data_IF_234078031166
#
_entry.id   IF_234078031166
#
_cell.length_a   1.000
_cell.length_b   1.000
_cell.length_c   1.000
_cell.angle_alpha   90.00
_cell.angle_beta   90.00
_cell.angle_gamma   90.00
#
_symmetry.space_group_name_H-M   'P 1'
#
loop_
_entity.id
_entity.type
_entity.pdbx_description
1 polymer ?
#
# COMPACT_ATOMS: atom_id res chain seq x y z
N UNK A 1 -4.11 -13.74 3.76
CA UNK A 1 -5.65 -14.08 3.24
C UNK A 1 -5.84 -14.76 1.80
N UNK A 2 -5.73 -14.45 0.71
CA UNK A 2 -6.03 -14.23 -0.39
C UNK A 2 -5.63 -15.99 -0.88
N UNK A 3 -4.06 -16.13 -0.70
CA UNK A 3 -3.43 -17.50 -0.97
C UNK A 3 -4.03 -18.49 -0.16
N UNK A 4 -4.63 -18.45 1.22
CA UNK A 4 -5.13 -19.30 1.77
C UNK A 4 -6.48 -19.84 1.16
N UNK A 5 -6.88 -18.62 0.86
CA UNK A 5 -8.63 -18.63 0.25
C UNK A 5 -8.26 -19.54 -0.78
N UNK A 6 -7.81 -19.19 -1.77
CA UNK A 6 -7.65 -19.90 -3.19
C UNK A 6 -7.29 -21.01 -2.51
N UNK A 7 -6.10 -21.76 -1.47
CA UNK A 7 -5.80 -23.13 -1.36
C UNK A 7 -6.54 -23.99 -1.05
N UNK A 8 -7.44 -23.75 -0.26
CA UNK A 8 -8.59 -24.13 0.31
C UNK A 8 -9.71 -24.51 -1.02
N UNK A 9 -9.85 -23.57 -1.06
CA UNK A 9 -10.68 -23.93 -2.64
C UNK A 9 -10.37 -24.59 -3.69
N UNK A 10 -9.04 -24.48 -4.32
CA UNK A 10 -8.29 -25.60 -4.97
C UNK A 10 -8.55 -26.80 -4.31
N UNK A 11 -8.56 -27.15 -2.88
CA UNK A 11 -8.24 -28.73 -2.03
C UNK A 11 -9.93 -28.92 -2.31
N UNK A 12 -10.90 -27.98 -1.95
CA UNK A 12 -12.20 -28.89 -2.00
C UNK A 12 -12.67 -29.11 -3.53
N UNK A 13 -12.05 -28.02 -4.51
CA UNK A 13 -12.74 -28.35 -6.00
C UNK A 13 -12.13 -29.55 -6.12
N UNK A 14 -10.99 -29.92 -5.95
CA UNK A 14 -9.93 -31.18 -6.25
C UNK A 14 -10.82 -32.29 -5.74
N UNK A 15 -11.77 -32.63 -4.77
CA UNK A 15 -12.54 -33.57 -3.96
C UNK A 15 -13.64 -33.64 -4.95
N UNK A 16 -14.05 -32.71 -5.61
CA UNK A 16 -15.73 -32.60 -5.89
C UNK A 16 -15.47 -32.72 -8.31
N UNK A 17 -15.14 -31.31 -8.21
CA UNK A 17 -14.73 -31.15 -9.61
C UNK A 17 -13.05 -29.95 -9.81
N UNK A 18 -12.59 -31.85 -9.96
CA UNK A 18 -10.94 -31.56 -10.10
C UNK A 18 -10.25 -30.65 -11.50
N UNK A 19 -11.34 -30.44 -12.29
CA UNK A 19 -10.73 -29.66 -13.66
C UNK A 19 -10.97 -28.00 -13.06
N UNK A 20 -11.73 -27.55 -12.48
CA UNK A 20 -12.19 -26.59 -11.84
C UNK A 20 -10.68 -26.15 -10.88
N UNK A 21 -10.31 -26.84 -10.55
CA UNK A 21 -9.41 -26.54 -9.38
C UNK A 21 -7.97 -25.79 -10.11
N UNK A 22 -7.37 -25.92 -11.27
CA UNK A 22 -6.48 -25.45 -12.29
C UNK A 22 -7.08 -23.93 -12.58
N UNK A 23 -8.57 -23.71 -12.37
CA UNK A 23 -9.41 -22.41 -13.02
C UNK A 23 -9.41 -21.43 -12.05
N UNK A 24 -8.73 -21.34 -10.41
CA UNK A 24 -8.69 -20.93 -9.54
C UNK A 24 -7.30 -20.08 -9.47
N UNK A 25 -6.75 -18.98 -8.85
CA UNK A 25 -6.05 -18.44 -9.10
C UNK A 25 -5.74 -17.46 -7.39
N UNK A 26 -4.46 -17.12 -6.85
CA UNK A 26 -4.36 -15.81 -6.14
C UNK A 26 -3.85 -14.89 -7.08
N UNK A 27 -3.82 -13.84 -6.31
CA UNK A 27 -3.06 -12.58 -6.67
C UNK A 27 -2.86 -11.25 -5.83
N UNK A 28 -1.63 -11.01 -5.92
CA UNK A 28 -1.02 -10.22 -5.02
C UNK A 28 -0.09 -9.24 -5.58
N UNK A 29 0.31 -8.14 -4.52
CA UNK A 29 1.33 -7.03 -5.30
C UNK A 29 2.58 -7.58 -5.53
N UNK A 30 2.84 -8.49 -4.52
CA UNK A 30 4.34 -9.08 -4.33
C UNK A 30 5.15 -9.98 -5.09
N UNK A 31 3.74 -10.36 -6.31
CA UNK A 31 4.07 -11.17 -7.07
C UNK A 31 5.08 -10.08 -8.76
N UNK A 32 5.57 -11.66 -9.41
CA UNK A 32 6.46 -11.14 -9.90
C UNK A 32 5.68 -10.32 -11.52
N UNK A 33 6.18 -9.21 -12.11
CA UNK A 33 5.32 -8.64 -13.21
C UNK A 33 4.63 -9.47 -14.26
N UNK A 34 5.71 -10.76 -14.80
CA UNK A 34 5.25 -11.69 -15.35
C UNK A 34 4.14 -12.47 -15.09
N UNK A 35 4.28 -12.71 -14.24
CA UNK A 35 2.90 -13.79 -13.38
C UNK A 35 1.61 -13.16 -13.04
N UNK A 36 1.50 -11.99 -12.59
CA UNK A 36 0.79 -10.99 -12.73
C UNK A 36 -0.27 -10.40 -13.70
N UNK A 37 0.43 -10.32 -15.10
CA UNK A 37 0.32 -10.57 -16.24
C UNK A 37 0.03 -11.52 -16.61
N UNK A 38 0.14 -12.96 -16.98
CA UNK A 38 -0.39 -14.65 -17.35
C UNK A 38 -1.44 -14.45 -16.28
N UNK A 39 -2.03 -13.85 -14.86
CA UNK A 39 -3.10 -14.19 -14.11
C UNK A 39 -4.50 -13.08 -14.98
N UNK A 40 -3.89 -12.09 -14.92
CA UNK A 40 -4.77 -10.94 -15.55
C UNK A 40 -5.46 -11.47 -17.30
N UNK A 41 -4.69 -12.15 -18.24
CA UNK A 41 -4.65 -12.33 -19.11
C UNK A 41 -5.49 -13.60 -19.26
N UNK A 42 -5.51 -14.71 -18.17
CA UNK A 42 -5.94 -15.62 -18.07
C UNK A 42 -7.59 -15.41 -17.96
N UNK A 43 -7.42 -14.31 -16.83
CA UNK A 43 -9.17 -14.04 -16.14
C UNK A 43 -9.74 -13.47 -17.34
N UNK A 44 -8.96 -12.46 -18.22
CA UNK A 44 -9.53 -12.09 -19.49
C UNK A 44 -9.65 -12.80 -20.39
N UNK A 45 -9.03 -13.71 -20.98
CA UNK A 45 -9.77 -15.10 -21.65
C UNK A 45 -10.80 -15.62 -21.19
N UNK A 46 -11.33 -15.59 -20.21
CA UNK A 46 -12.24 -16.47 -19.36
C UNK A 46 -11.36 -18.15 -19.04
N UNK A 47 -10.39 -18.50 -19.14
CA UNK A 47 -9.63 -19.57 -19.13
C UNK A 47 -9.19 -19.69 -17.20
N UNK A 48 -9.45 -18.68 -16.39
CA UNK A 48 -9.54 -18.56 -15.23
C UNK A 48 -10.90 -18.48 -14.90
N UNK A 49 -11.74 -18.99 -13.92
CA UNK A 49 -12.70 -19.25 -13.64
C UNK A 49 -12.98 -18.59 -12.04
N UNK A 50 -12.13 -18.18 -11.09
CA UNK A 50 -12.05 -17.28 -9.81
C UNK A 50 -10.50 -16.92 -9.53
N UNK A 51 -10.88 -15.90 -8.38
CA UNK A 51 -9.56 -14.82 -8.55
C UNK A 51 -9.43 -14.62 -7.04
N UNK A 52 -8.40 -14.70 -6.04
CA UNK A 52 -8.60 -14.15 -4.91
C UNK A 52 -7.44 -13.28 -4.84
N UNK A 53 -8.29 -11.69 -4.11
CA UNK A 53 -6.62 -11.25 -4.49
C UNK A 53 -7.01 -9.81 -2.95
N UNK A 54 -6.09 -9.61 -2.83
CA UNK A 54 -5.92 -8.65 -1.85
C UNK A 54 -6.37 -7.32 -2.41
N UNK A 55 -6.46 -6.20 -2.06
CA UNK A 55 -6.27 -4.89 -2.85
C UNK A 55 -6.27 -4.56 -3.57
N UNK A 56 -5.28 -5.25 -4.10
CA UNK A 56 -4.26 -5.46 -5.22
C UNK A 56 -4.96 -4.83 -6.76
N UNK A 57 -6.39 -5.80 -6.57
CA UNK A 57 -6.63 -5.84 -7.64
C UNK A 57 -7.69 -4.73 -7.71
N UNK A 58 -7.77 -3.47 -6.65
CA UNK A 58 -8.60 -2.33 -6.69
C UNK A 58 -8.36 -1.41 -7.41
N UNK A 59 -6.96 -1.55 -7.68
CA UNK A 59 -6.12 -0.43 -8.83
C UNK A 59 -6.95 -0.62 -9.93
N UNK A 60 -6.76 0.15 -11.21
CA UNK A 60 -7.81 0.31 -12.49
C UNK A 60 -7.33 -1.02 -13.53
N UNK A 61 -6.94 -1.92 -13.04
CA UNK A 61 -6.54 -3.29 -13.57
C UNK A 61 -8.28 -3.50 -14.78
N UNK A 62 -7.73 -3.67 -16.02
CA UNK A 62 -8.48 -3.89 -17.08
C UNK A 62 -8.79 -5.71 -17.03
N UNK A 63 -9.33 -6.20 -16.20
CA UNK A 63 -9.53 -7.53 -15.90
C UNK A 63 -10.57 -8.02 -16.74
N UNK A 64 -11.73 -7.19 -16.98
CA UNK A 64 -13.01 -7.82 -17.85
C UNK A 64 -14.04 -7.64 -16.66
N UNK A 65 -15.30 -7.86 -16.87
CA UNK A 65 -16.14 -8.02 -16.22
C UNK A 65 -16.09 -9.36 -15.25
N UNK A 66 -16.66 -9.20 -13.88
CA UNK A 66 -16.83 -10.04 -13.47
C UNK A 66 -18.24 -10.32 -13.34
N UNK A 67 -18.68 -11.80 -13.30
CA UNK A 67 -19.96 -11.98 -12.86
C UNK A 67 -20.52 -12.30 -11.55
N UNK A 68 -19.50 -12.46 -10.33
CA UNK A 68 -19.79 -12.25 -8.84
C UNK A 68 -18.26 -11.28 -8.19
N UNK A 69 -18.37 -10.65 -7.36
CA UNK A 69 -17.39 -10.76 -6.35
C UNK A 69 -18.05 -10.81 -4.94
N UNK A 70 -16.88 -11.35 -4.22
CA UNK A 70 -17.02 -11.59 -2.83
C UNK A 70 -16.08 -10.80 -1.89
N UNK A 71 -16.71 -9.84 -1.16
CA UNK A 71 -15.67 -9.11 -0.29
C UNK A 71 -15.55 -9.95 1.21
N UNK A 72 -14.33 -9.89 1.90
CA UNK A 72 -14.46 -10.90 2.69
C UNK A 72 -13.67 -9.34 4.10
N UNK A 73 -14.68 -9.28 4.79
CA UNK A 73 -14.57 -7.96 5.54
C UNK A 73 -14.72 -7.16 4.90
N UNK A 74 -15.42 -5.59 5.53
CA UNK A 74 -15.10 -4.41 5.33
C UNK A 74 -14.04 -4.22 4.93
N UNK A 75 -13.55 -3.62 3.46
CA UNK A 75 -12.22 -3.07 3.24
C UNK A 75 -11.78 -2.12 4.12
N UNK A 76 -12.45 -1.16 5.01
CA UNK A 76 -12.42 -0.55 5.70
C UNK A 76 -12.67 1.63 5.54
N UNK A 77 -13.13 1.80 4.42
CA UNK A 77 -13.71 2.52 3.08
C UNK A 77 -14.68 1.98 2.61
N UNK A 78 -15.77 2.92 2.53
CA UNK A 78 -17.00 3.07 1.73
C UNK A 78 -16.38 3.16 0.11
N UNK A 79 -15.70 3.77 0.00
CA UNK A 79 -14.94 3.99 -1.78
C UNK A 79 -14.65 2.65 -2.21
N UNK A 80 -13.65 2.00 -1.04
CA UNK A 80 -12.85 0.97 -1.20
C UNK A 80 -14.03 -0.44 -1.72
N UNK A 81 -14.99 -0.42 -0.83
CA UNK A 81 -16.00 -1.58 -1.10
C UNK A 81 -17.09 -1.02 -2.19
N UNK A 82 -17.54 0.10 -2.52
CA UNK A 82 -17.69 0.27 -3.65
C UNK A 82 -17.22 0.29 -5.45
N UNK A 83 -15.49 0.27 -5.21
CA UNK A 83 -14.53 0.19 -6.28
C UNK A 83 -14.42 -1.73 -6.04
N UNK A 84 -14.25 -2.12 -4.99
CA UNK A 84 -14.11 -3.77 -5.21
C UNK A 84 -15.69 -4.21 -5.91
N UNK A 85 -16.91 -3.85 -5.32
CA UNK A 85 -18.26 -4.14 -6.16
C UNK A 85 -18.31 -4.03 -7.41
N UNK A 86 -17.97 -3.02 -7.59
CA UNK A 86 -17.74 -2.26 -9.14
C UNK A 86 -17.08 -3.53 -10.41
N UNK A 87 -16.30 -3.80 -9.43
CA UNK A 87 -15.50 -5.47 -10.02
C UNK A 87 -16.27 -6.50 -11.21
N UNK A 88 -17.58 -6.59 -10.50
CA UNK A 88 -18.53 -7.19 -10.78
C UNK A 88 -19.17 -6.66 -11.75
N UNK A 89 -20.17 -7.19 -12.65
CA UNK A 89 -21.59 -6.10 -13.28
C UNK A 89 -21.20 -4.93 -14.48
N UNK A 90 -19.56 -5.27 -15.08
CA UNK A 90 -19.50 -4.74 -16.39
C UNK A 90 -20.14 -4.88 -17.83
N UNK A 91 -20.75 -5.97 -17.92
CA UNK A 91 -21.48 -6.56 -18.78
C UNK A 91 -23.16 -5.98 -18.63
N UNK A 92 -24.05 -7.06 -19.60
CA UNK A 92 -25.42 -6.67 -19.77
C UNK A 92 -26.22 -7.59 -18.88
N UNK A 93 -25.66 -8.81 -18.67
CA UNK A 93 -25.90 -9.61 -17.37
C UNK A 93 -26.10 -9.04 -15.98
N UNK A 94 -26.56 -10.32 -15.63
CA UNK A 94 -27.04 -10.31 -13.86
C UNK A 94 -25.60 -10.07 -13.45
N UNK A 95 -25.42 -9.78 -12.32
CA UNK A 95 -24.14 -9.49 -11.43
C UNK A 95 -24.73 -9.64 -9.99
N UNK A 96 -23.49 -9.75 -9.49
CA UNK A 96 -23.94 -9.98 -7.78
C UNK A 96 -22.54 -9.76 -7.18
N UNK A 97 -22.54 -9.00 -5.98
CA UNK A 97 -21.46 -8.46 -4.70
C UNK A 97 -21.68 -8.93 -3.35
N UNK A 98 -21.11 -9.88 -2.94
CA UNK A 98 -21.84 -10.39 -1.89
C UNK A 98 -20.26 -9.20 -0.79
N UNK A 99 -21.26 -8.97 0.48
CA UNK A 99 -20.00 -8.77 1.39
C UNK A 99 -20.61 -9.55 2.61
N UNK A 100 -19.16 -10.28 3.23
CA UNK A 100 -19.32 -11.13 3.97
C UNK A 100 -18.58 -10.79 5.56
N UNK A 101 -19.01 -10.22 6.11
CA UNK A 101 -18.68 -9.86 7.73
C UNK A 101 -18.08 -10.54 8.39
N UNK A 102 -17.40 -9.54 8.94
CA UNK A 102 -16.01 -10.24 10.43
C UNK A 102 -16.79 -10.29 11.56
N UNK A 103 -16.49 -10.64 12.48
CA UNK A 103 -16.81 -10.59 13.96
C UNK A 103 -16.57 -9.02 15.15
N UNK A 104 -16.12 -8.83 13.64
CA UNK A 104 -15.11 -7.10 14.18
C UNK A 104 -15.96 -6.07 14.99
N UNK A 105 -16.12 -5.11 15.49
CA UNK A 105 -17.57 -3.77 15.34
C UNK A 105 -17.77 -3.55 14.54
N UNK A 106 -17.29 -3.03 13.72
CA UNK A 106 -17.46 -2.20 12.45
C UNK A 106 -18.12 -2.76 11.38
N UNK A 107 -17.53 -4.17 10.98
CA UNK A 107 -18.42 -4.99 10.27
C UNK A 107 -19.99 -5.54 10.79
N UNK A 108 -19.35 -5.67 12.07
CA UNK A 108 -21.23 -6.23 13.13
C UNK A 108 -21.99 -4.71 13.06
N UNK A 109 -21.11 -3.60 13.05
CA UNK A 109 -22.18 -2.40 13.23
C UNK A 109 -22.75 -2.23 11.84
N UNK A 110 -22.10 -1.94 10.51
CA UNK A 110 -22.96 -1.96 9.25
C UNK A 110 -23.92 -2.89 9.13
N UNK A 111 -23.56 -4.41 9.58
CA UNK A 111 -24.35 -5.56 9.37
C UNK A 111 -25.96 -5.11 10.04
N UNK A 112 -25.59 -4.34 10.69
CA UNK A 112 -27.25 -3.91 11.82
C UNK A 112 -27.34 -2.72 11.19
N UNK A 113 -27.13 -2.11 10.99
CA UNK A 113 -27.33 -0.75 10.02
C UNK A 113 -27.20 -0.68 9.10
N UNK A 114 -27.17 -1.78 8.09
CA UNK A 114 -26.85 -1.39 6.63
C UNK A 114 -27.11 -0.07 5.64
N UNK A 115 -28.51 0.74 6.11
CA UNK A 115 -28.82 1.81 5.74
C UNK A 115 -27.11 3.38 6.03
N UNK A 116 -26.88 2.84 6.92
CA UNK A 116 -26.02 3.75 7.21
C UNK A 116 -24.35 3.46 6.27
N UNK A 117 -24.64 2.21 5.85
CA UNK A 117 -23.73 2.10 4.75
C UNK A 117 -23.83 2.55 3.25
N UNK A 118 -25.30 2.54 2.85
CA UNK A 118 -25.56 2.47 1.67
C UNK A 118 -26.33 4.41 1.72
N UNK A 119 -26.02 5.42 2.65
CA UNK A 119 -26.71 6.45 2.60
C UNK A 119 -25.93 7.20 2.45
N UNK A 120 -24.27 6.49 3.13
CA UNK A 120 -23.17 7.60 3.68
C UNK A 120 -22.20 8.06 2.29
N UNK A 121 -22.01 9.25 2.15
CA UNK A 121 -21.19 10.13 1.21
C UNK A 121 -19.69 9.15 0.85
N UNK A 122 -19.10 9.23 -0.16
CA UNK A 122 -17.90 8.53 0.05
C UNK A 122 -17.33 9.43 0.48
N UNK A 123 -15.65 9.05 1.06
CA UNK A 123 -14.22 9.67 1.64
C UNK A 123 -14.25 10.50 1.14
N UNK A 124 -13.80 12.02 1.51
CA UNK A 124 -13.04 12.97 0.86
C UNK A 124 -11.63 12.48 0.39
N UNK A 125 -10.90 13.21 -0.31
CA UNK A 125 -9.58 13.14 -0.86
C UNK A 125 -9.09 14.44 -0.29
N UNK A 126 -8.63 14.60 1.03
CA UNK A 126 -7.85 15.79 1.35
C UNK A 126 -6.31 15.81 0.69
N UNK A 127 -6.37 17.14 0.65
CA UNK A 127 -5.07 17.33 -0.03
C UNK A 127 -4.37 18.61 0.64
N UNK A 128 -3.75 18.47 1.19
CA UNK A 128 -2.43 19.91 1.86
C UNK A 128 -1.26 19.98 0.91
N UNK A 129 -2.02 21.25 0.00
CA UNK A 129 -0.68 21.69 -0.99
C UNK A 129 0.15 22.92 -0.22
N UNK A 130 -0.06 22.97 0.85
CA UNK A 130 0.82 24.19 1.91
C UNK A 130 1.79 23.24 2.72
N UNK A 131 1.48 22.15 2.99
CA UNK A 131 2.51 21.45 3.66
C UNK A 131 3.87 21.89 3.52
N UNK A 132 4.82 22.48 3.95
CA UNK A 132 6.09 22.63 3.95
C UNK A 132 7.26 22.34 3.63
N UNK A 133 6.87 20.77 4.29
CA UNK A 133 7.76 19.92 4.13
C UNK A 133 8.16 19.23 2.41
N UNK A 134 6.79 19.22 1.78
CA UNK A 134 6.37 18.78 0.27
C UNK A 134 6.92 19.76 -0.99
N UNK A 135 6.55 21.21 -0.07
CA UNK A 135 6.34 22.15 -0.68
C UNK A 135 7.98 22.50 -0.87
N UNK A 136 8.86 22.25 0.28
CA UNK A 136 10.36 22.60 0.33
C UNK A 136 11.09 21.73 -0.97
N UNK A 137 10.70 20.73 -1.00
CA UNK A 137 11.54 19.56 -1.95
C UNK A 137 10.91 19.98 -3.29
N UNK A 138 9.45 19.89 -3.29
CA UNK A 138 9.19 20.45 -4.89
C UNK A 138 9.89 21.80 -5.31
N UNK A 139 10.23 22.97 -4.59
CA UNK A 139 10.89 23.89 -4.86
C UNK A 139 12.67 23.60 -4.63
N UNK A 140 13.06 22.83 -3.96
CA UNK A 140 14.24 22.42 -4.78
C UNK A 140 14.37 21.66 -6.37
N UNK A 141 13.54 20.94 -6.54
CA UNK A 141 13.25 20.89 -7.89
C UNK A 141 13.13 21.63 -8.76
N UNK A 142 11.83 22.40 -8.70
CA UNK A 142 12.00 23.63 -9.75
C UNK A 142 12.83 24.25 -9.94
N UNK A 143 13.67 25.00 -8.63
CA UNK A 143 14.74 25.27 -8.89
C UNK A 143 15.67 25.03 -9.31
N UNK A 144 16.32 23.50 -9.84
CA UNK A 144 16.59 22.96 -10.40
C UNK A 144 16.77 22.29 -12.07
N UNK A 145 15.74 22.80 -12.15
CA UNK A 145 14.86 22.91 -13.94
C UNK A 145 15.25 24.46 -14.45
N UNK A 146 14.36 25.74 -13.59
CA UNK A 146 14.52 27.03 -13.70
C UNK A 146 14.66 27.90 -12.41
N UNK A 147 15.68 28.73 -12.90
CA UNK A 147 15.63 29.70 -11.81
C UNK A 147 13.73 29.84 -11.74
N UNK A 148 13.36 30.26 -10.29
CA UNK A 148 12.41 30.61 -9.62
C UNK A 148 12.38 32.27 -9.23
N UNK A 149 10.82 33.00 -9.87
CA UNK A 149 10.66 34.09 -9.52
C UNK A 149 9.45 34.42 -9.15
N UNK A 150 9.08 35.05 -8.19
CA UNK A 150 8.00 35.08 -7.26
C UNK A 150 6.96 36.23 -8.02
N UNK A 151 7.57 36.81 -8.56
CA UNK A 151 6.57 37.93 -9.80
C UNK A 151 6.33 37.25 -10.87
N UNK A 152 6.61 36.30 -11.39
CA UNK A 152 6.01 35.11 -12.92
C UNK A 152 4.82 35.45 -12.92
N UNK A 153 4.21 35.94 -14.00
CA UNK A 153 3.04 35.57 -14.30
C UNK A 153 2.93 34.09 -14.44
N UNK A 154 1.35 33.50 -14.18
CA UNK A 154 0.84 32.84 -14.27
C UNK A 154 0.74 31.29 -13.57
N UNK A 155 1.91 31.65 -12.25
CA UNK A 155 2.02 30.53 -11.61
C UNK A 155 1.49 31.21 -10.07
N UNK A 156 0.92 30.19 -9.61
CA UNK A 156 -0.04 30.22 -8.50
C UNK A 156 1.33 29.82 -7.37
N UNK A 157 1.64 30.79 -6.40
CA UNK A 157 2.47 30.24 -5.12
C UNK A 157 1.40 30.21 -4.00
N UNK A 158 1.59 29.86 -2.99
CA UNK A 158 1.20 29.11 -1.59
C UNK A 158 1.48 30.59 -0.92
N UNK A 159 1.17 31.40 0.37
CA UNK A 159 1.44 32.45 0.95
C UNK A 159 3.03 32.33 2.04
N UNK A 160 3.01 30.68 2.02
CA UNK A 160 4.03 30.65 2.42
C UNK A 160 5.16 30.21 2.12
N UNK A 161 5.33 30.11 0.66
CA UNK A 161 6.68 29.88 -0.30
C UNK A 161 7.68 30.57 -0.18
N UNK A 162 7.72 32.06 -0.25
CA UNK A 162 9.21 32.64 0.04
C UNK A 162 9.65 32.84 1.28
N UNK A 163 9.30 32.77 2.35
CA UNK A 163 9.71 32.12 3.72
C UNK A 163 10.10 30.42 3.39
N UNK A 164 9.90 29.70 2.33
CA UNK A 164 10.45 28.19 2.80
C UNK A 164 11.71 28.43 1.54
N UNK A 165 11.92 29.45 0.51
CA UNK A 165 13.16 29.83 -0.55
C UNK A 165 14.16 30.47 0.26
N UNK A 166 13.67 31.27 1.18
CA UNK A 166 14.69 31.63 2.55
C UNK A 166 15.35 30.82 3.77
N UNK A 167 14.27 29.69 3.68
CA UNK A 167 15.11 28.69 4.85
C UNK A 167 15.71 27.96 4.00
N UNK A 168 15.11 27.67 2.80
CA UNK A 168 16.28 27.08 2.18
C UNK A 168 17.75 27.28 1.58
N UNK A 169 17.91 28.74 1.42
CA UNK A 169 18.51 29.64 0.95
C UNK A 169 19.77 29.29 2.40
N UNK A 170 19.03 29.35 3.33
CA UNK A 170 20.14 29.86 4.63
C UNK A 170 20.71 28.38 4.83
N UNK A 171 20.56 27.09 4.53
CA UNK A 171 20.59 25.67 4.47
C UNK A 171 21.27 25.27 3.26
N UNK A 172 21.82 26.44 2.59
CA UNK A 172 22.63 26.14 1.22
C UNK A 172 22.10 25.19 -0.13
N UNK A 173 20.73 25.10 -0.14
CA UNK A 173 19.99 24.18 -0.69
C UNK A 173 19.99 25.18 -2.08
N UNK A 174 19.33 26.43 -1.85
CA UNK A 174 19.15 27.47 -2.69
C UNK A 174 20.03 28.36 -2.85
N UNK A 175 20.15 29.61 -3.50
CA UNK A 175 20.84 30.73 -3.88
C UNK A 175 19.86 31.66 -4.67
N UNK A 176 20.14 32.76 -3.84
CA UNK A 176 19.72 34.30 -4.76
C UNK A 176 20.29 34.16 -5.57
N UNK A 177 19.91 34.56 -6.65
CA UNK A 177 20.79 35.39 -8.09
C UNK A 177 19.77 36.80 -9.12
N UNK A 178 20.04 37.28 -9.50
CA UNK A 178 19.20 38.51 -10.28
C UNK A 178 18.27 37.81 -11.37
N UNK A 179 18.39 36.42 -11.95
CA UNK A 179 17.36 35.57 -12.74
C UNK A 179 16.40 35.02 -11.68
N UNK A 180 16.33 34.70 -10.41
CA UNK A 180 15.61 34.30 -9.33
C UNK A 180 16.57 33.47 -8.51
N UNK A 181 16.01 32.37 -7.88
CA UNK A 181 16.21 31.32 -6.71
C UNK A 181 16.66 30.00 -8.16
N UNK A 182 17.70 30.09 -7.49
CA UNK A 182 18.46 28.74 -8.40
C UNK A 182 19.04 27.35 -7.31
N UNK A 183 18.90 26.14 -8.21
CA UNK A 183 19.68 24.91 -6.77
C UNK A 183 20.99 25.46 -6.67
N UNK A 184 21.20 25.11 -5.50
CA UNK A 184 22.83 25.02 -5.03
C UNK A 184 23.39 23.80 -4.49
N UNK A 185 22.36 23.04 -3.92
CA UNK A 185 22.56 21.92 -2.99
C UNK A 185 23.22 20.59 -3.63
N UNK A 186 24.25 19.72 -2.87
CA UNK A 186 24.92 18.27 -3.54
C UNK A 186 24.00 17.53 -4.40
N UNK A 187 24.52 17.26 -5.48
CA UNK A 187 23.68 16.14 -6.51
C UNK A 187 22.51 16.68 -6.92
N UNK A 188 21.52 15.79 -7.68
CA UNK A 188 20.37 16.52 -8.43
C UNK A 188 18.79 16.53 -6.94
N UNK A 189 18.26 17.63 -7.12
CA UNK A 189 17.35 18.14 -5.92
C UNK A 189 16.39 16.56 -6.27
N UNK A 190 16.04 16.18 -7.18
CA UNK A 190 15.10 14.80 -7.77
C UNK A 190 15.18 13.74 -6.62
N UNK A 191 16.58 13.12 -6.34
CA UNK A 191 17.79 12.17 -5.76
C UNK A 191 17.34 12.35 -4.59
N UNK A 192 17.21 13.48 -3.72
CA UNK A 192 16.68 13.83 -2.23
C UNK A 192 15.05 14.37 -1.75
N UNK A 193 14.26 13.77 -2.93
CA UNK A 193 12.70 14.20 -3.27
C UNK A 193 12.07 13.38 -2.95
N UNK A 194 11.76 11.96 -2.15
CA UNK A 194 10.70 11.40 -2.56
C UNK A 194 9.00 11.51 -2.97
N UNK A 195 8.02 11.47 -3.74
CA UNK A 195 6.70 11.56 -4.22
C UNK A 195 6.12 10.24 -3.07
N UNK A 196 7.05 9.15 -2.55
CA UNK A 196 5.99 7.83 -2.23
C UNK A 196 6.63 8.02 -0.43
N UNK A 197 5.85 7.90 0.13
CA UNK A 197 6.47 7.93 1.64
C UNK A 197 6.14 5.91 1.74
N UNK A 198 6.61 5.44 1.11
CA UNK A 198 7.29 3.52 0.84
C UNK A 198 8.22 4.04 0.92
N UNK A 199 8.91 2.71 1.89
CA UNK A 199 10.54 2.57 1.80
C UNK A 199 10.74 1.89 0.18
N UNK A 200 12.13 3.00 -0.14
CA UNK A 200 12.67 2.55 -0.84
C UNK A 200 13.01 1.06 -1.31
N UNK A 201 13.12 0.67 -0.25
CA UNK A 201 14.01 -0.57 0.24
C UNK A 201 12.78 -1.95 -0.12
N UNK A 202 13.46 -2.56 -0.89
CA UNK A 202 12.59 -3.69 -1.77
C UNK A 202 13.83 -5.02 -1.17
N UNK A 203 13.13 -5.79 -0.53
CA UNK A 203 13.49 -7.17 -0.18
C UNK A 203 12.97 -8.28 -1.83
N UNK A 204 14.35 -9.20 -1.94
CA UNK A 204 14.18 -10.09 -3.16
C UNK A 204 14.11 -11.06 -2.00
N UNK A 205 12.91 -12.01 -2.48
CA UNK A 205 12.45 -13.90 -1.85
C UNK A 205 13.01 -14.68 -2.96
N UNK A 206 14.44 -15.13 -2.27
CA UNK A 206 15.08 -16.13 -3.62
C UNK A 206 14.89 -16.74 -3.07
N UNK A 207 14.52 -18.60 -3.78
CA UNK A 207 14.56 -19.86 -3.83
C UNK A 207 15.97 -20.66 -4.55
N UNK A 208 16.62 -20.88 -3.96
CA UNK A 208 17.84 -21.40 -4.75
C UNK A 208 18.55 -20.57 -5.84
N UNK A 209 18.69 -19.41 -5.66
CA UNK A 209 19.06 -18.46 -6.45
C UNK A 209 18.03 -17.56 -7.90
N UNK A 210 16.95 -18.32 -7.54
CA UNK A 210 15.44 -18.04 -8.12
C UNK A 210 14.76 -16.63 -7.49
N UNK A 211 14.29 -15.76 -8.07
CA UNK A 211 13.52 -14.37 -7.71
C UNK A 211 12.08 -15.01 -8.20
N UNK A 212 11.44 -15.04 -6.52
CA UNK A 212 9.98 -15.67 -6.43
C UNK A 212 9.10 -14.51 -6.44
N UNK A 213 9.55 -13.16 -5.62
CA UNK A 213 8.99 -12.17 -5.58
C UNK A 213 9.35 -11.16 -4.77
N UNK A 214 8.92 -10.17 -4.21
CA UNK A 214 9.54 -8.69 -3.26
C UNK A 214 8.56 -8.60 -2.47
N UNK A 215 9.22 -7.95 -1.59
CA UNK A 215 7.81 -7.34 -0.60
C UNK A 215 9.10 -6.03 0.00
N UNK A 216 7.48 -5.03 0.55
CA UNK A 216 8.38 -3.90 0.92
C UNK A 216 9.54 -4.35 2.16
N UNK A 217 9.82 -3.41 2.98
CA UNK A 217 10.28 -3.42 4.20
C UNK A 217 9.26 -4.13 5.37
N UNK A 218 8.47 -3.16 5.77
CA UNK A 218 7.51 -3.48 6.66
C UNK A 218 6.59 -4.76 6.33
N UNK A 219 6.38 -5.20 4.99
CA UNK A 219 5.54 -6.96 4.73
C UNK A 219 6.97 -7.95 5.59
N UNK A 220 8.51 -7.51 4.84
CA UNK A 220 9.40 -8.40 5.05
C UNK A 220 9.33 -8.92 6.59
N UNK A 221 9.52 -7.76 7.42
CA UNK A 221 9.77 -8.26 8.99
C UNK A 221 8.45 -8.64 9.47
N UNK A 222 7.27 -8.70 8.59
CA UNK A 222 5.68 -9.34 9.69
C UNK A 222 5.82 -10.39 9.19
N UNK A 223 6.32 -10.76 7.80
CA UNK A 223 5.77 -11.78 6.60
C UNK A 223 6.81 -13.02 6.68
N UNK A 224 8.29 -12.30 6.98
CA UNK A 224 9.08 -13.62 6.01
C UNK A 224 10.19 -12.81 6.94
N UNK A 225 10.39 -13.00 8.58
CA UNK A 225 11.07 -13.28 9.53
C UNK A 225 12.05 -14.88 9.56
N UNK A 226 13.01 -14.79 9.90
CA UNK A 226 13.67 -16.31 9.84
C UNK A 226 12.75 -17.27 10.58
N UNK A 227 12.33 -18.27 9.78
CA UNK A 227 11.51 -19.44 10.49
C UNK A 227 9.95 -19.35 10.11
N UNK A 228 9.64 -18.28 9.20
CA UNK A 228 8.21 -17.82 8.77
C UNK A 228 8.14 -18.74 8.06
N UNK A 229 6.53 -19.33 7.64
CA UNK A 229 6.34 -19.77 6.34
C UNK A 229 5.82 -18.95 5.56
N UNK A 230 6.00 -18.66 4.40
CA UNK A 230 5.73 -17.76 3.34
C UNK A 230 4.70 -18.75 2.66
N UNK A 231 3.46 -18.43 1.74
CA UNK A 231 2.94 -18.94 0.91
C UNK A 231 2.84 -18.10 -0.87
N UNK A 232 3.20 -18.98 -1.27
CA UNK A 232 2.97 -18.53 -2.80
C UNK A 232 2.64 -19.47 -3.93
N UNK A 233 1.48 -19.10 -4.44
CA UNK A 233 0.48 -19.82 -5.36
C UNK A 233 0.12 -21.24 -4.51
N UNK A 234 -0.14 -21.00 -3.83
CA UNK A 234 -0.66 -22.45 -2.96
C UNK A 234 0.35 -23.02 -2.26
N UNK A 235 2.35 -22.92 -3.16
CA UNK A 235 3.11 -23.25 -2.42
C UNK A 235 3.56 -22.97 -1.06
N UNK A 236 4.16 -23.91 -0.27
CA UNK A 236 4.49 -22.92 1.17
C UNK A 236 6.21 -23.44 1.02
N UNK A 237 6.68 -22.76 1.61
CA UNK A 237 8.60 -22.30 1.73
C UNK A 237 8.65 -21.91 3.26
N UNK A 238 9.91 -22.13 3.65
CA UNK A 238 10.03 -21.80 5.23
C UNK A 238 11.48 -20.61 4.94
N UNK A 239 11.31 -19.85 5.00
CA UNK A 239 12.46 -18.59 5.37
C UNK A 239 13.68 -19.34 6.55
N UNK A 240 14.60 -19.66 5.70
CA UNK A 240 15.38 -20.18 5.99
C UNK A 240 16.79 -18.54 6.83
N UNK A 241 16.93 -17.67 5.79
CA UNK A 241 17.99 -16.54 6.03
C UNK A 241 17.38 -15.31 5.77
N UNK A 242 17.36 -14.16 6.90
CA UNK A 242 17.42 -12.65 6.30
C UNK A 242 17.93 -11.64 6.48
N UNK A 243 18.80 -11.57 4.95
CA UNK A 243 19.56 -10.44 4.68
C UNK A 243 19.48 -8.89 4.81
N UNK A 244 19.27 -8.27 5.62
CA UNK A 244 19.08 -6.78 5.73
C UNK A 244 20.41 -6.11 4.73
N UNK A 245 20.96 -6.18 4.91
CA UNK A 245 22.38 -5.12 4.41
C UNK A 245 22.19 -5.95 2.65
N UNK A 246 22.47 -6.79 2.10
CA UNK A 246 21.82 -7.07 1.14
C UNK A 246 20.35 -6.93 0.51
N UNK A 247 19.06 -6.62 1.22
CA UNK A 247 17.40 -6.76 1.08
C UNK A 247 17.48 -8.28 0.13
N UNK A 248 18.00 -9.41 0.96
CA UNK A 248 17.66 -10.69 0.75
C UNK A 248 17.11 -11.58 1.72
N UNK A 249 15.84 -12.39 1.16
CA UNK A 249 15.33 -13.17 2.43
C UNK A 249 15.53 -14.86 1.37
N UNK A 250 16.11 -15.55 1.98
CA UNK A 250 16.23 -17.06 1.53
C UNK A 250 14.88 -17.97 1.98
N UNK A 251 14.73 -18.69 1.24
CA UNK A 251 13.44 -19.34 1.48
C UNK A 251 13.71 -20.89 1.01
N UNK A 252 13.25 -21.95 1.09
CA UNK A 252 13.19 -23.44 1.02
C UNK A 252 11.85 -24.00 0.60
N UNK A 253 11.70 -24.61 0.03
CA UNK A 253 9.98 -25.33 -0.22
C UNK A 253 10.23 -26.41 0.87
N UNK A 254 9.35 -26.23 1.23
CA UNK A 254 8.98 -27.10 2.34
C UNK A 254 7.17 -27.28 2.58
N UNK A 255 6.63 -28.70 2.69
CA UNK A 255 5.22 -28.82 2.67
C UNK A 255 4.72 -28.87 4.29
N UNK A 256 4.24 -27.59 4.87
CA UNK A 256 4.04 -27.51 6.04
C UNK A 256 2.06 -27.76 6.00
N UNK A 257 1.87 -27.66 7.39
CA UNK A 257 0.50 -28.22 7.78
C UNK A 257 -0.34 -26.16 8.58
N UNK A 258 0.73 -25.51 9.40
CA UNK A 258 0.72 -24.49 9.73
C UNK A 258 1.03 -23.08 8.53
N UNK A 259 0.68 -22.16 9.48
CA UNK A 259 1.24 -20.86 8.64
C UNK A 259 1.35 -20.22 10.10
N UNK A 260 2.46 -19.14 9.87
CA UNK A 260 2.76 -17.91 11.01
C UNK A 260 2.65 -16.83 10.99
N UNK A 261 2.22 -16.28 11.99
CA UNK A 261 1.66 -15.26 11.70
C UNK A 261 2.38 -14.18 13.47
N UNK A 262 2.86 -13.12 12.68
CA UNK A 262 3.32 -12.29 13.94
C UNK A 262 2.36 -11.66 14.88
N UNK A 263 2.42 -11.46 16.06
CA UNK A 263 1.50 -10.32 17.02
C UNK A 263 2.98 -9.50 16.60
N UNK A 264 1.94 -7.82 16.81
CA UNK A 264 2.64 -6.75 16.42
C UNK A 264 2.32 -5.86 17.64
N UNK A 265 3.08 -4.68 18.46
CA UNK A 265 3.18 -4.82 19.42
C UNK A 265 3.90 -3.67 19.83
N UNK A 266 2.95 -2.19 19.32
CA UNK A 266 3.55 -0.78 19.43
C UNK A 266 3.38 -0.84 20.97
N UNK A 267 4.74 0.39 21.19
CA UNK A 267 4.97 0.75 22.46
C UNK A 267 5.31 2.21 22.00
N UNK A 268 4.44 3.45 22.30
CA UNK A 268 5.17 4.79 22.48
C UNK A 268 5.69 5.48 23.88
N UNK A 269 6.49 6.05 23.55
CA UNK A 269 7.28 6.57 24.61
C UNK A 269 7.64 7.54 24.17
N UNK A 270 7.22 8.93 25.53
CA UNK A 270 7.75 10.40 25.17
C UNK A 270 8.86 10.77 25.66
N UNK A 271 9.55 11.52 24.28
CA UNK A 271 11.26 11.79 24.47
C UNK A 271 11.21 12.96 25.02
N UNK A 272 10.42 14.02 24.48
CA UNK A 272 10.35 15.39 24.99
C UNK A 272 8.90 16.14 24.60
N UNK A 273 8.91 17.09 25.86
CA UNK A 273 7.40 17.96 26.14
C UNK A 273 7.89 19.58 25.12
N UNK A 274 7.75 19.36 24.01
CA UNK A 274 8.27 21.24 23.36
C UNK A 274 6.92 22.17 23.61
N UNK A 275 5.61 21.58 24.16
CA UNK A 275 4.36 22.97 24.27
C UNK A 275 3.47 21.92 25.14
N UNK A 276 2.69 22.72 26.66
CA UNK A 276 1.99 22.19 26.83
C UNK A 276 0.51 23.01 27.27
N UNK A 277 -0.54 22.60 27.80
CA UNK A 277 -1.71 23.61 27.88
C UNK A 277 -2.36 22.78 28.52
N UNK A 278 -2.88 23.67 29.46
CA UNK A 278 -4.24 22.92 30.19
C UNK A 278 -5.43 23.86 29.51
N UNK A 279 -6.69 23.20 29.39
CA UNK A 279 -7.68 23.51 28.87
C UNK A 279 -9.22 22.82 29.49
N UNK A 280 -9.82 23.12 29.82
CA UNK A 280 -10.68 22.16 30.23
C UNK A 280 -10.90 21.29 31.05
N UNK A 281 -9.48 21.62 32.11
CA UNK A 281 -9.34 19.88 33.09
C UNK A 281 -8.42 18.87 32.33
N UNK A 282 -8.13 19.30 31.13
CA UNK A 282 -7.42 18.44 30.26
C UNK A 282 -5.92 19.19 30.05
N UNK A 283 -4.48 18.07 29.74
CA UNK A 283 -3.63 18.27 29.73
C UNK A 283 -3.45 18.42 28.33
N UNK A 284 -2.86 18.80 27.56
CA UNK A 284 -2.45 19.05 25.93
C UNK A 284 -1.35 19.00 26.04
N UNK A 285 -0.62 18.30 25.50
CA UNK A 285 1.02 18.02 25.23
C UNK A 285 1.51 17.74 23.52
N UNK A 286 2.54 19.02 23.43
CA UNK A 286 2.90 18.07 21.77
C UNK A 286 4.61 18.35 22.57
N UNK A 287 4.97 17.55 21.38
CA UNK A 287 6.37 16.66 21.44
C UNK A 287 6.85 15.64 20.76
N UNK A 288 8.24 15.08 20.75
CA UNK A 288 8.62 13.83 20.21
C UNK A 288 7.97 12.91 21.56
N UNK A 289 7.88 11.92 20.32
CA UNK A 289 7.68 10.66 20.54
C UNK A 289 8.53 9.52 19.84
N UNK A 290 8.81 8.31 20.52
CA UNK A 290 9.46 7.29 19.73
C UNK A 290 7.88 5.57 20.11
N UNK A 291 8.27 5.55 19.05
CA UNK A 291 7.21 4.87 18.03
C UNK A 291 8.07 3.38 17.94
N UNK A 292 7.74 1.86 18.92
CA UNK A 292 8.41 0.77 18.71
C UNK A 292 7.71 -0.17 18.23
N UNK A 293 8.02 -0.86 17.38
CA UNK A 293 6.86 -2.32 16.76
C UNK A 293 7.91 -3.26 16.68
#
# INVERSE_FOLDING_TARGET
MAESIASQSKKKLKESERYLASKIAAYRAGYLPEERREIENRLKKGTLRGITSTNALELGIDVGSLDAVIISGYPGTIISTWQQAGRAGRGIEESIAVLVAFQNPLDQYFMKHPQVFFDKSHEEAVIDLSNPYIVSGHLMCAASELPIQLEEQGIYWEENVEDILKALERENLLQKTPHGWVYSGKGRAVDAVSLDNISSETFKVINQGRLLETMDRAQAYREAYKGAVLLHQGETYLVNDFDLKNLIIQIERKNVDYYTQVMDIADIEVLEETRRKKTNGFIISSGDVEVTE
#
